data_IF_225922722708
#
_entry.id   IF_225922722708
#
_cell.length_a   1.000
_cell.length_b   1.000
_cell.length_c   1.000
_cell.angle_alpha   90.00
_cell.angle_beta   90.00
_cell.angle_gamma   90.00
#
_symmetry.space_group_name_H-M   'P 1'
#
loop_
_entity.id
_entity.type
_entity.pdbx_description
1 polymer ?
#
# COMPACT_ATOMS: atom_id res chain seq x y z
N UNK A 1 -37.84 -8.66 -12.95
CA UNK A 1 -38.06 -9.54 -11.27
C UNK A 1 -36.40 -8.55 -10.74
N UNK A 2 -36.51 -7.89 -9.88
CA UNK A 2 -35.65 -6.76 -9.19
C UNK A 2 -35.00 -7.58 -8.16
N UNK A 3 -33.73 -8.23 -8.61
CA UNK A 3 -32.28 -8.33 -8.01
C UNK A 3 -31.99 -7.57 -6.90
N UNK A 4 -32.24 -7.87 -5.68
CA UNK A 4 -32.00 -6.59 -4.67
C UNK A 4 -30.28 -6.43 -4.38
N UNK A 5 -29.75 -5.50 -5.00
CA UNK A 5 -28.13 -5.39 -5.20
C UNK A 5 -27.79 -5.50 -3.85
N UNK A 6 -27.33 -6.64 -2.68
CA UNK A 6 -27.02 -6.49 -2.00
C UNK A 6 -25.74 -5.39 -1.45
N UNK A 7 -25.79 -4.11 -0.83
CA UNK A 7 -25.24 -3.31 -0.65
C UNK A 7 -23.98 -3.40 0.21
N UNK A 8 -24.18 -4.51 1.13
CA UNK A 8 -23.34 -4.89 2.11
C UNK A 8 -23.08 -6.47 1.86
N UNK A 9 -21.60 -6.62 1.62
CA UNK A 9 -21.25 -7.88 1.41
C UNK A 9 -20.12 -8.48 2.50
N UNK A 10 -20.70 -8.81 3.15
CA UNK A 10 -19.44 -9.87 4.20
C UNK A 10 -18.38 -10.67 3.36
N UNK A 11 -17.27 -10.32 3.76
CA UNK A 11 -16.26 -11.00 2.93
C UNK A 11 -15.17 -11.92 4.03
N UNK A 12 -14.99 -13.17 3.86
CA UNK A 12 -13.84 -14.00 4.56
C UNK A 12 -13.20 -14.44 3.24
N UNK A 13 -13.38 -14.58 2.33
CA UNK A 13 -12.10 -14.99 1.49
C UNK A 13 -11.29 -14.16 0.16
N UNK A 14 -10.11 -14.52 0.62
CA UNK A 14 -9.32 -13.62 -0.30
C UNK A 14 -9.63 -13.60 -1.70
N UNK A 15 -10.08 -14.73 -2.06
CA UNK A 15 -10.82 -14.79 -3.61
C UNK A 15 -11.99 -13.94 -4.13
N UNK A 16 -12.82 -14.19 -2.58
CA UNK A 16 -13.56 -12.96 -3.09
C UNK A 16 -13.40 -11.54 -3.01
N UNK A 17 -12.71 -11.34 -1.78
CA UNK A 17 -12.39 -10.12 -2.05
C UNK A 17 -11.24 -9.45 -3.27
N UNK A 18 -10.74 -9.72 -3.78
CA UNK A 18 -10.04 -9.88 -5.01
C UNK A 18 -10.41 -9.56 -5.94
N UNK A 19 -11.96 -10.72 -6.22
CA UNK A 19 -12.82 -10.50 -7.01
C UNK A 19 -13.80 -9.02 -7.22
N UNK A 20 -14.43 -9.18 -6.01
CA UNK A 20 -14.76 -7.40 -5.36
C UNK A 20 -14.20 -6.11 -6.47
N UNK A 21 -12.97 -6.03 -6.06
CA UNK A 21 -11.96 -4.99 -6.73
C UNK A 21 -11.95 -4.94 -7.83
N UNK A 22 -11.41 -6.37 -8.68
CA UNK A 22 -11.37 -6.23 -10.05
C UNK A 22 -12.75 -6.01 -10.50
N UNK A 23 -14.25 -6.46 -10.45
CA UNK A 23 -15.08 -6.47 -10.99
C UNK A 23 -15.39 -4.32 -10.70
N UNK A 24 -14.46 -4.10 -9.66
CA UNK A 24 -15.50 -2.33 -9.77
C UNK A 24 -15.11 -1.53 -10.32
N UNK A 25 -14.21 -1.22 -11.60
CA UNK A 25 -13.76 -0.52 -12.34
C UNK A 25 -14.82 -0.40 -13.43
N UNK A 26 -15.48 -1.51 -13.88
CA UNK A 26 -16.21 -1.79 -14.99
C UNK A 26 -17.41 -0.64 -14.36
N UNK A 27 -18.24 -0.81 -13.22
CA UNK A 27 -19.14 -0.41 -12.63
C UNK A 27 -19.25 1.14 -12.71
N UNK A 28 -17.73 1.67 -12.60
CA UNK A 28 -17.96 3.42 -12.10
C UNK A 28 -18.46 3.48 -10.33
N UNK A 29 -17.76 2.69 -9.63
CA UNK A 29 -18.42 2.17 -8.12
C UNK A 29 -17.18 2.66 -7.42
N UNK A 30 -18.24 3.70 -5.93
CA UNK A 30 -17.47 3.74 -5.04
C UNK A 30 -17.62 2.52 -3.99
N UNK A 31 -16.43 1.92 -3.46
CA UNK A 31 -16.60 0.78 -2.29
C UNK A 31 -15.66 1.16 -1.18
N UNK A 32 -16.99 0.83 0.46
CA UNK A 32 -16.02 0.93 1.53
C UNK A 32 -15.80 -0.07 1.70
N UNK A 33 -14.66 -0.50 2.30
CA UNK A 33 -14.52 -1.61 2.92
C UNK A 33 -14.17 -1.12 4.56
N UNK A 34 -14.89 -2.02 5.60
CA UNK A 34 -14.95 -1.76 6.69
C UNK A 34 -13.70 -2.93 7.19
N UNK A 35 -12.86 -3.04 7.57
CA UNK A 35 -11.32 -3.99 7.94
C UNK A 35 -12.19 -4.01 9.46
N UNK A 36 -11.80 -5.25 10.15
CA UNK A 36 -12.51 -5.74 11.37
C UNK A 36 -11.13 -7.25 11.64
N UNK A 37 -10.88 -7.28 13.10
CA UNK A 37 -10.09 -8.36 13.72
C UNK A 37 -11.61 -9.31 14.45
N UNK A 38 -11.94 -10.19 14.49
CA UNK A 38 -12.63 -11.14 14.90
C UNK A 38 -12.87 -10.83 17.06
N UNK A 39 -11.68 -10.21 17.03
CA UNK A 39 -11.69 -10.08 18.65
C UNK A 39 -12.71 -9.10 18.91
N UNK A 40 -13.20 -8.26 17.91
CA UNK A 40 -14.07 -6.92 17.54
C UNK A 40 -15.34 -7.38 17.36
N UNK A 41 -16.13 -7.30 17.67
CA UNK A 41 -17.62 -7.83 17.08
C UNK A 41 -18.28 -6.87 16.44
N UNK A 42 -18.71 -7.47 15.09
CA UNK A 42 -19.05 -6.50 13.17
C UNK A 42 -19.68 -5.15 14.24
N UNK A 43 -19.78 -4.03 13.71
CA UNK A 43 -20.66 -3.10 14.25
C UNK A 43 -21.90 -2.86 13.40
N UNK A 44 -22.70 -3.91 13.60
CA UNK A 44 -23.61 -3.94 13.31
C UNK A 44 -24.61 -2.40 12.78
N UNK A 45 -24.29 -0.97 13.38
CA UNK A 45 -24.77 -0.37 13.30
C UNK A 45 -24.21 0.59 11.85
N UNK A 46 -23.42 0.17 11.57
CA UNK A 46 -22.95 0.61 10.39
C UNK A 46 -23.73 0.07 9.19
N UNK A 47 -23.51 -1.01 8.59
CA UNK A 47 -24.34 -1.48 7.87
C UNK A 47 -25.72 -0.73 7.24
N UNK A 48 -26.63 -0.45 8.36
CA UNK A 48 -27.52 0.44 8.24
C UNK A 48 -27.77 1.81 7.71
N UNK A 49 -26.51 2.29 8.42
CA UNK A 49 -26.37 3.48 7.82
C UNK A 49 -25.60 3.62 6.56
N UNK A 50 -24.63 2.81 5.74
CA UNK A 50 -24.41 3.01 4.53
C UNK A 50 -25.56 2.27 3.72
N UNK A 51 -26.72 1.67 4.09
CA UNK A 51 -27.77 1.42 3.32
C UNK A 51 -28.61 2.79 2.69
N UNK A 52 -28.57 3.85 3.85
CA UNK A 52 -29.02 5.23 3.88
C UNK A 52 -28.00 5.50 3.23
N UNK A 53 -27.07 5.71 2.84
CA UNK A 53 -25.67 6.47 1.66
C UNK A 53 -26.13 5.77 0.65
N UNK A 54 -26.09 4.57 0.34
CA UNK A 54 -26.75 4.13 -1.03
C UNK A 54 -28.11 4.47 -1.80
N UNK A 55 -29.09 4.96 -0.62
CA UNK A 55 -30.50 5.31 -1.15
C UNK A 55 -29.93 7.03 -1.76
N UNK A 56 -29.05 7.67 -0.89
CA UNK A 56 -28.76 9.38 -1.22
C UNK A 56 -28.04 9.32 -2.26
N UNK A 57 -27.62 8.91 -2.20
CA UNK A 57 -26.44 8.84 -4.02
C UNK A 57 -26.92 8.36 -5.39
N UNK A 58 -28.15 8.32 -5.16
CA UNK A 58 -29.09 7.75 -6.46
C UNK A 58 -28.72 6.66 -7.31
N UNK A 59 -29.44 6.47 -8.29
CA UNK A 59 -29.01 5.43 -9.20
C UNK A 59 -27.87 5.50 -10.72
N UNK A 60 -27.17 6.85 -10.11
CA UNK A 60 -26.22 7.35 -10.98
C UNK A 60 -24.66 6.02 -11.15
N UNK A 61 -24.80 5.65 -9.44
CA UNK A 61 -23.32 5.62 -9.05
C UNK A 61 -23.52 4.23 -8.43
N UNK A 62 -22.31 3.27 -8.58
CA UNK A 62 -22.51 1.66 -7.96
C UNK A 62 -21.74 1.98 -6.73
N UNK A 63 -22.44 2.04 -5.47
CA UNK A 63 -21.74 1.95 -4.08
C UNK A 63 -22.07 0.63 -3.74
N UNK A 64 -20.98 -0.04 -3.16
CA UNK A 64 -21.06 -1.05 -2.39
C UNK A 64 -20.28 -0.92 -0.84
N UNK A 65 -20.32 -1.73 0.40
CA UNK A 65 -19.78 -1.67 1.25
C UNK A 65 -19.23 -2.95 1.40
N UNK A 66 -18.26 -3.31 1.79
CA UNK A 66 -17.56 -4.54 2.60
C UNK A 66 -17.22 -4.69 3.54
N UNK A 67 -17.63 -5.21 4.44
CA UNK A 67 -17.56 -6.13 6.04
C UNK A 67 -16.33 -7.27 5.29
N UNK A 68 -15.15 -6.61 6.02
CA UNK A 68 -14.26 -7.82 5.82
C UNK A 68 -13.52 -8.16 7.11
N UNK A 69 -13.29 -9.35 7.24
CA UNK A 69 -12.63 -10.16 8.75
C UNK A 69 -11.34 -10.61 8.64
N UNK A 70 -10.33 -9.57 8.86
CA UNK A 70 -8.89 -9.78 8.29
C UNK A 70 -8.16 -11.04 8.85
N UNK A 71 -8.77 -11.75 9.56
CA UNK A 71 -8.13 -13.27 10.10
C UNK A 71 -8.67 -13.89 9.06
N UNK A 72 -10.32 -14.31 8.91
CA UNK A 72 -10.46 -15.32 7.53
C UNK A 72 -9.78 -14.67 6.56
N UNK A 73 -9.80 -13.45 5.92
CA UNK A 73 -9.27 -13.43 4.86
C UNK A 73 -7.93 -13.26 4.74
N UNK A 74 -6.62 -13.29 5.76
CA UNK A 74 -5.23 -13.41 5.73
C UNK A 74 -5.21 -15.36 5.75
N UNK A 75 -6.49 -15.65 6.70
CA UNK A 75 -6.02 -17.28 6.82
C UNK A 75 -6.51 -18.07 5.73
N UNK A 76 -7.93 -17.38 5.12
CA UNK A 76 -7.74 -18.22 3.21
C UNK A 76 -6.80 -18.25 2.39
N UNK A 77 -6.33 -17.10 2.21
CA UNK A 77 -4.69 -16.90 1.32
C UNK A 77 -4.13 -17.91 1.18
N UNK A 78 -3.58 -18.45 2.62
CA UNK A 78 -2.46 -19.21 3.10
C UNK A 78 -2.89 -20.45 1.84
N UNK A 79 -4.70 -20.84 2.09
CA UNK A 79 -5.29 -21.79 1.41
C UNK A 79 -4.35 -22.41 -0.18
N UNK A 80 -3.71 -23.28 -0.32
CA UNK A 80 -3.67 -23.46 -2.06
C UNK A 80 -4.32 -23.40 -3.23
N UNK A 81 -6.13 -23.98 -2.69
CA UNK A 81 -6.61 -24.11 -3.20
C UNK A 81 -7.04 -22.17 -3.67
N UNK A 82 -6.90 -21.49 -2.83
CA UNK A 82 -7.57 -19.76 -3.23
C UNK A 82 -6.71 -19.33 -4.00
N UNK A 83 -5.21 -20.35 -4.00
CA UNK A 83 -4.04 -18.92 -5.11
C UNK A 83 -4.15 -19.73 -6.22
N UNK A 84 -5.08 -20.83 -6.80
CA UNK A 84 -5.06 -21.08 -8.23
C UNK A 84 -6.55 -20.29 -8.91
N UNK A 85 -7.38 -20.01 -8.35
CA UNK A 85 -9.12 -18.99 -8.74
C UNK A 85 -8.76 -18.01 -9.92
N UNK A 86 -8.49 -18.03 -11.11
CA UNK A 86 -8.29 -16.55 -11.93
C UNK A 86 -9.56 -15.55 -11.81
N UNK A 87 -8.80 -14.60 -11.36
CA UNK A 87 -9.41 -13.54 -10.91
C UNK A 87 -9.71 -12.51 -12.12
N UNK A 88 -9.24 -12.64 -13.16
CA UNK A 88 -9.14 -11.87 -14.43
C UNK A 88 -9.59 -12.29 -15.65
N UNK A 89 -10.87 -11.64 -16.49
CA UNK A 89 -10.78 -12.21 -18.07
C UNK A 89 -9.87 -12.03 -18.87
N UNK A 90 -9.10 -12.80 -19.63
CA UNK A 90 -8.10 -12.69 -20.80
C UNK A 90 -7.80 -11.65 -21.31
N UNK A 91 -6.79 -10.91 -21.24
CA UNK A 91 -7.02 -9.30 -21.76
C UNK A 91 -7.01 -8.03 -21.15
N UNK A 92 -7.73 -8.48 -19.59
CA UNK A 92 -7.56 -7.54 -18.62
C UNK A 92 -6.47 -7.35 -18.17
N UNK A 93 -6.13 -5.69 -17.90
CA UNK A 93 -4.47 -4.97 -16.70
C UNK A 93 -5.59 -5.00 -15.40
N UNK A 94 -5.03 -5.89 -14.43
CA UNK A 94 -5.14 -5.58 -13.44
C UNK A 94 -5.35 -4.56 -12.15
N UNK A 95 -6.35 -4.27 -11.58
CA UNK A 95 -6.12 -2.79 -11.22
C UNK A 95 -5.34 -3.20 -9.71
N UNK A 96 -3.78 -2.38 -9.89
CA UNK A 96 -3.05 -3.07 -8.55
C UNK A 96 -3.52 -3.15 -7.36
N UNK A 97 -4.47 -2.02 -7.06
CA UNK A 97 -5.06 -1.49 -5.78
C UNK A 97 -6.03 -3.04 -5.30
N UNK A 98 -5.97 -3.56 -6.33
CA UNK A 98 -7.32 -4.64 -6.32
C UNK A 98 -6.55 -6.06 -5.71
N UNK A 99 -5.36 -6.27 -5.94
CA UNK A 99 -4.45 -7.21 -6.01
C UNK A 99 -3.95 -7.83 -4.53
N UNK A 100 -4.19 -8.94 -3.98
CA UNK A 100 -3.47 -9.31 -3.07
C UNK A 100 -1.99 -8.61 -2.32
N UNK A 101 -1.57 -8.86 -3.44
CA UNK A 101 -0.30 -7.89 -2.74
C UNK A 101 -0.39 -6.91 -2.19
N UNK A 102 -1.18 -5.91 -2.77
CA UNK A 102 -1.80 -4.48 -2.13
C UNK A 102 -1.90 -4.66 -0.60
N UNK A 103 -3.78 -4.83 -0.38
CA UNK A 103 -4.42 -5.28 -0.02
C UNK A 103 -3.80 -6.10 1.61
N UNK A 104 -3.35 -6.85 1.04
CA UNK A 104 -2.66 -7.80 2.38
C UNK A 104 -2.17 -6.80 3.58
N UNK A 105 -0.98 -6.38 3.08
CA UNK A 105 -0.05 -5.33 4.08
C UNK A 105 -1.36 -4.43 4.36
N UNK A 106 -2.24 -4.10 4.32
CA UNK A 106 -3.11 -3.28 5.18
C UNK A 106 -4.05 -4.51 5.90
N UNK A 107 -4.71 -5.24 5.56
CA UNK A 107 -5.65 -6.43 6.89
C UNK A 107 -4.12 -7.14 7.52
N UNK A 108 -2.75 -7.35 7.29
CA UNK A 108 -1.64 -7.31 8.77
C UNK A 108 -1.66 -6.56 8.99
N UNK A 109 -1.42 -5.61 9.18
CA UNK A 109 -1.69 -4.28 9.97
C UNK A 109 -2.54 -4.28 10.86
N UNK A 110 -4.16 -4.66 10.57
CA UNK A 110 -4.97 -4.80 11.22
C UNK A 110 -5.37 -5.81 12.23
N UNK A 111 -4.33 -6.27 11.91
CA UNK A 111 -4.65 -8.10 12.61
C UNK A 111 -4.80 -7.55 14.43
N UNK A 112 -5.66 -7.95 15.09
CA UNK A 112 -5.48 -7.90 16.61
C UNK A 112 -5.44 -6.40 16.70
N UNK A 113 -5.92 -5.81 15.85
CA UNK A 113 -6.36 -3.85 16.46
C UNK A 113 -7.58 -3.86 16.86
N UNK A 114 -8.16 -3.07 17.72
CA UNK A 114 -9.22 -2.79 18.53
C UNK A 114 -10.18 -1.93 17.57
N UNK A 115 -9.75 -1.49 16.66
CA UNK A 115 -10.89 -0.53 16.04
C UNK A 115 -11.10 -1.33 14.22
N UNK A 116 -12.09 -0.91 14.02
CA UNK A 116 -12.59 -1.03 12.88
C UNK A 116 -11.69 0.37 11.57
N UNK A 117 -11.81 -0.35 10.35
CA UNK A 117 -10.46 0.81 9.69
C UNK A 117 -11.12 0.55 8.25
N UNK A 118 -11.82 1.92 7.89
CA UNK A 118 -12.34 1.99 6.74
C UNK A 118 -10.98 2.85 5.36
N UNK A 119 -11.44 1.98 4.56
CA UNK A 119 -10.79 2.06 3.25
C UNK A 119 -11.82 2.31 2.39
N UNK A 120 -11.61 3.50 1.74
CA UNK A 120 -12.67 4.31 0.58
C UNK A 120 -11.47 4.15 -0.97
N UNK A 121 -12.27 3.13 -1.63
CA UNK A 121 -12.26 2.76 -3.15
C UNK A 121 -13.10 3.47 -4.11
N UNK A 122 -12.20 3.86 -5.27
CA UNK A 122 -13.24 4.57 -6.82
C UNK A 122 -12.81 3.52 -7.72
N UNK A 123 -13.34 2.70 -8.51
CA UNK A 123 -13.03 2.09 -9.41
C UNK A 123 -11.99 1.38 -9.53
N UNK A 124 -11.48 0.58 -7.90
CA UNK A 124 -10.77 -0.46 -7.67
C UNK A 124 -9.50 0.51 -7.06
N UNK A 125 -9.30 1.72 -7.54
CA UNK A 125 -8.08 2.77 -6.94
C UNK A 125 -8.11 3.08 -5.40
N UNK A 126 -7.61 2.67 -4.80
CA UNK A 126 -7.96 3.51 -2.91
C UNK A 126 -7.26 4.45 -2.77
N UNK A 127 -8.47 5.45 -2.34
CA UNK A 127 -8.78 7.07 -2.59
C UNK A 127 -7.98 7.36 -0.99
N UNK A 128 -8.63 6.74 0.27
CA UNK A 128 -8.19 7.28 1.42
C UNK A 128 -8.73 6.18 2.91
N UNK A 129 -8.35 6.40 3.60
CA UNK A 129 -8.41 5.47 5.07
C UNK A 129 -9.06 6.50 6.43
N UNK A 130 -10.04 5.47 6.68
CA UNK A 130 -10.16 6.04 8.10
C UNK A 130 -10.40 5.26 9.25
N UNK A 131 -9.07 5.48 10.59
CA UNK A 131 -9.01 4.72 11.18
C UNK A 131 -10.57 5.08 12.12
N UNK A 132 -10.97 3.79 13.04
CA UNK A 132 -12.15 4.14 13.80
C UNK A 132 -13.72 4.61 13.25
N UNK A 133 -14.49 4.18 14.01
CA UNK A 133 -15.59 4.97 13.59
C UNK A 133 -16.00 6.43 13.33
N UNK A 134 -16.01 7.08 12.39
CA UNK A 134 -15.78 8.61 12.19
C UNK A 134 -16.88 8.97 10.91
N UNK A 135 -17.97 8.47 11.91
CA UNK A 135 -19.07 8.41 10.49
C UNK A 135 -19.27 10.03 9.32
N UNK A 136 -19.12 11.30 10.32
CA UNK A 136 -19.17 12.45 9.30
C UNK A 136 -18.03 12.69 8.69
N UNK A 137 -16.95 11.66 8.96
CA UNK A 137 -16.01 11.93 8.15
C UNK A 137 -15.66 11.18 6.73
N UNK A 138 -16.19 9.65 7.23
CA UNK A 138 -16.24 8.45 5.84
C UNK A 138 -17.84 9.13 5.19
N UNK A 139 -18.96 9.96 5.59
CA UNK A 139 -19.79 10.24 4.25
C UNK A 139 -19.27 11.78 4.01
N UNK A 140 -18.08 12.60 4.20
CA UNK A 140 -18.26 13.29 3.33
C UNK A 140 -17.03 12.68 2.55
N UNK A 141 -16.26 11.94 2.67
CA UNK A 141 -15.30 11.14 2.09
C UNK A 141 -16.25 10.36 0.77
N UNK A 142 -17.54 9.17 0.61
CA UNK A 142 -17.76 9.21 0.05
C UNK A 142 -18.52 10.10 -0.74
N UNK A 143 -19.12 11.10 -0.01
CA UNK A 143 -20.00 12.09 -1.38
C UNK A 143 -19.00 12.50 -2.09
N UNK A 144 -17.40 13.00 -2.21
CA UNK A 144 -16.47 13.42 -2.69
C UNK A 144 -16.50 12.15 -3.85
N UNK A 145 -16.10 10.93 -3.56
CA UNK A 145 -16.17 10.20 -4.58
C UNK A 145 -16.81 9.55 -5.28
N UNK A 146 -17.90 10.07 -4.72
CA UNK A 146 -19.44 9.95 -5.78
C UNK A 146 -19.54 11.07 -6.59
N UNK A 147 -19.07 12.01 -6.49
CA UNK A 147 -18.86 13.67 -7.25
C UNK A 147 -18.30 13.38 -8.65
N UNK A 148 -18.27 13.64 -9.51
CA UNK A 148 -18.04 13.73 -11.20
C UNK A 148 -17.41 14.89 -10.98
N UNK A 149 -15.80 14.81 -11.34
CA UNK A 149 -14.59 15.83 -11.33
C UNK A 149 -14.38 15.79 -12.76
N UNK A 150 -13.62 17.35 -13.21
CA UNK A 150 -13.20 17.04 -14.23
C UNK A 150 -12.09 16.12 -14.80
N UNK A 151 -11.72 15.93 -16.22
CA UNK A 151 -10.61 14.72 -16.38
C UNK A 151 -8.68 15.42 -16.28
N UNK A 152 -8.27 14.58 -15.86
CA UNK A 152 -7.10 15.21 -15.57
C UNK A 152 -6.38 16.06 -16.84
N UNK A 153 -6.60 15.12 -18.15
CA UNK A 153 -6.09 15.98 -19.07
C UNK A 153 -6.92 17.61 -19.59
N UNK A 154 -7.69 17.81 -18.78
CA UNK A 154 -8.56 18.97 -19.40
C UNK A 154 -8.14 20.19 -18.32
N UNK A 155 -7.20 19.66 -17.50
CA UNK A 155 -6.39 20.74 -16.77
C UNK A 155 -5.03 20.73 -16.54
N UNK A 156 -4.16 19.95 -16.90
CA UNK A 156 -2.95 19.98 -17.32
C UNK A 156 -2.43 20.22 -18.64
N UNK A 157 -1.62 20.75 -18.86
CA UNK A 157 -0.88 20.47 -20.26
C UNK A 157 0.63 19.81 -20.39
N UNK A 158 1.24 19.67 -18.98
CA UNK A 158 2.45 19.20 -18.83
C UNK A 158 1.81 17.30 -18.96
N UNK A 159 2.78 17.03 -20.08
CA UNK A 159 2.83 15.63 -20.01
C UNK A 159 3.50 14.63 -19.42
N UNK A 160 4.52 14.73 -18.78
CA UNK A 160 4.73 14.38 -17.59
C UNK A 160 3.80 13.62 -16.37
N UNK A 161 3.46 15.00 -15.95
CA UNK A 161 2.67 15.02 -14.66
C UNK A 161 1.31 14.48 -14.85
N UNK A 162 0.90 14.10 -16.35
CA UNK A 162 0.00 13.74 -17.17
C UNK A 162 0.24 12.19 -16.80
N UNK A 163 1.19 11.68 -17.41
CA UNK A 163 1.65 10.50 -17.37
C UNK A 163 1.91 9.90 -16.01
N UNK A 164 2.40 10.61 -14.96
CA UNK A 164 1.94 10.44 -13.57
C UNK A 164 0.73 10.17 -13.15
N UNK A 165 0.38 11.22 -13.76
CA UNK A 165 -1.56 11.13 -12.69
C UNK A 165 -2.17 9.69 -13.21
N UNK A 166 -1.89 9.44 -14.65
CA UNK A 166 -2.52 8.19 -15.44
C UNK A 166 -2.09 6.76 -14.55
N UNK A 167 -0.94 6.62 -14.79
CA UNK A 167 -0.36 5.43 -13.95
C UNK A 167 -1.10 5.50 -12.22
N UNK A 168 -1.30 6.24 -11.52
CA UNK A 168 -1.51 6.16 -9.91
C UNK A 168 -3.30 6.71 -9.97
N UNK A 169 -3.69 7.20 -10.62
CA UNK A 169 -4.88 7.75 -9.94
C UNK A 169 -6.23 7.57 -11.55
N UNK A 170 -6.95 7.68 -11.07
CA UNK A 170 -8.50 7.46 -12.20
C UNK A 170 -8.32 8.47 -13.08
N UNK A 171 -8.27 8.67 -14.46
CA UNK A 171 -8.42 9.47 -15.65
C UNK A 171 -9.34 10.65 -15.66
N UNK A 172 -10.13 10.03 -15.37
CA UNK A 172 -11.29 11.13 -15.35
C UNK A 172 -11.51 12.22 -13.87
N UNK A 173 -10.60 11.75 -12.67
CA UNK A 173 -10.52 12.89 -11.34
C UNK A 173 -9.12 13.90 -11.63
N UNK A 174 -8.94 15.60 -11.17
CA UNK A 174 -8.15 15.98 -11.30
C UNK A 174 -7.78 16.17 -9.85
N UNK A 175 -8.53 16.20 -9.10
CA UNK A 175 -8.38 16.42 -7.35
C UNK A 175 -8.32 14.89 -6.71
N UNK A 176 -7.48 14.29 -6.07
CA UNK A 176 -7.44 13.39 -5.05
C UNK A 176 -6.59 13.43 -3.64
N UNK A 177 -7.17 12.66 -2.66
CA UNK A 177 -6.57 12.34 -1.85
C UNK A 177 -5.06 12.75 -0.99
N UNK A 178 -4.74 13.38 -0.25
CA UNK A 178 -3.41 13.89 0.08
C UNK A 178 -2.23 12.55 0.38
N UNK A 179 -3.31 11.37 0.85
CA UNK A 179 -2.85 9.94 1.41
C UNK A 179 -2.58 9.53 -0.13
N UNK A 180 -3.23 9.24 -1.12
CA UNK A 180 -3.10 8.82 -2.24
C UNK A 180 -1.73 9.21 -2.81
N UNK A 181 -1.97 10.73 -2.87
CA UNK A 181 -1.07 11.29 -3.58
C UNK A 181 0.41 10.86 -2.95
N UNK A 182 0.64 11.28 -2.02
CA UNK A 182 1.97 10.48 -0.69
C UNK A 182 2.62 9.18 -1.56
N UNK A 183 1.16 8.08 -1.39
CA UNK A 183 1.48 6.74 -1.43
C UNK A 183 1.98 6.68 -3.19
N UNK A 184 1.47 6.93 -4.06
CA UNK A 184 1.59 7.68 -5.40
C UNK A 184 3.42 8.10 -6.02
N UNK A 185 3.91 9.29 -4.73
CA UNK A 185 4.98 9.80 -5.01
C UNK A 185 6.12 8.48 -4.34
N UNK A 186 5.77 8.00 -3.40
CA UNK A 186 6.87 7.51 -2.90
C UNK A 186 6.99 5.94 -3.85
N UNK A 187 5.75 5.41 -4.40
CA UNK A 187 5.82 4.25 -5.47
C UNK A 187 6.23 4.73 -6.13
N UNK A 188 6.49 5.91 -7.41
CA UNK A 188 7.07 6.36 -8.37
C UNK A 188 8.14 6.94 -7.78
N UNK A 189 8.82 7.11 -6.65
CA UNK A 189 10.14 7.92 -6.54
C UNK A 189 10.89 6.22 -6.15
N UNK A 190 10.44 5.42 -6.00
CA UNK A 190 10.86 4.25 -5.22
C UNK A 190 11.67 4.41 -3.52
N UNK A 191 10.60 4.99 -2.96
CA UNK A 191 11.47 5.78 -1.67
C UNK A 191 11.57 4.50 -0.74
N UNK A 192 12.59 4.55 -0.07
CA UNK A 192 12.96 3.54 1.13
C UNK A 192 12.32 3.52 2.29
N UNK A 193 11.52 4.68 2.62
CA UNK A 193 11.01 5.14 3.72
C UNK A 193 9.66 5.66 3.29
N UNK A 194 8.32 5.59 4.64
CA UNK A 194 7.95 7.04 4.14
C UNK A 194 8.15 8.19 4.50
N UNK A 195 7.44 9.72 4.09
CA UNK A 195 7.34 10.38 4.83
C UNK A 195 7.12 11.08 6.09
N UNK A 196 8.20 11.50 7.26
CA UNK A 196 7.39 11.97 7.97
C UNK A 196 5.93 12.83 8.18
N UNK A 197 5.35 12.73 9.58
CA UNK A 197 4.49 13.84 9.33
C UNK A 197 4.72 15.20 9.17
N UNK A 198 5.78 15.68 9.79
CA UNK A 198 6.47 17.10 9.70
C UNK A 198 6.79 17.29 8.02
N UNK A 199 7.28 16.37 7.19
CA UNK A 199 7.73 16.47 5.42
C UNK A 199 6.57 16.42 4.94
N UNK A 200 5.98 15.21 4.83
CA UNK A 200 4.00 15.44 4.61
C UNK A 200 3.29 17.12 4.24
N UNK A 201 3.05 17.38 5.96
CA UNK A 201 2.92 18.62 6.15
C UNK A 201 3.48 19.79 5.30
N UNK A 202 4.81 20.09 5.31
CA UNK A 202 5.70 20.90 4.74
C UNK A 202 5.41 20.31 3.08
N UNK A 203 5.47 19.44 2.94
CA UNK A 203 5.10 19.05 0.93
C UNK A 203 3.84 19.34 1.11
N UNK A 204 2.47 19.21 1.56
CA UNK A 204 1.11 19.46 1.60
C UNK A 204 0.99 21.24 1.36
N UNK A 205 1.82 22.33 2.24
CA UNK A 205 1.78 23.32 2.66
C UNK A 205 2.31 23.88 0.94
N UNK A 206 3.59 23.67 0.64
CA UNK A 206 4.41 23.91 -0.53
C UNK A 206 3.32 23.72 -1.78
N UNK A 207 3.06 22.72 -1.91
CA UNK A 207 1.99 22.51 -3.40
C UNK A 207 0.50 23.13 -3.42
N UNK A 208 -0.14 23.06 -2.00
CA UNK A 208 -0.98 24.10 -1.78
C UNK A 208 -2.39 23.01 -1.42
N UNK A 209 -1.97 21.91 -1.13
CA UNK A 209 -2.64 21.11 -0.68
C UNK A 209 -3.97 21.37 0.11
N UNK A 210 -4.89 21.52 0.33
CA UNK A 210 -6.73 22.23 0.79
C UNK A 210 -7.18 20.36 1.51
N UNK A 211 -8.13 20.87 2.58
CA UNK A 211 -8.79 20.13 2.98
C UNK A 211 -8.39 18.58 3.15
N UNK A 212 -7.19 18.48 3.31
CA UNK A 212 -6.67 16.94 2.77
C UNK A 212 -6.35 16.32 1.47
N UNK A 213 -6.71 17.10 0.42
CA UNK A 213 -6.44 16.74 -0.98
C UNK A 213 -5.62 17.57 -1.58
N UNK A 214 -5.46 17.13 -2.78
CA UNK A 214 -4.53 18.04 -4.13
C UNK A 214 -5.17 17.63 -5.47
N UNK A 215 -4.87 19.05 -6.28
CA UNK A 215 -5.24 18.90 -7.39
C UNK A 215 -4.24 18.67 -8.28
N UNK A 216 -4.48 18.38 -9.70
CA UNK A 216 -3.17 18.79 -10.36
C UNK A 216 -2.67 19.91 -11.03
N UNK A 217 -3.87 20.56 -11.01
CA UNK A 217 -3.06 22.24 -11.39
C UNK A 217 -2.42 22.77 -10.13
N UNK A 218 -2.67 22.09 -8.67
CA UNK A 218 -1.70 23.34 -7.55
C UNK A 218 -0.04 22.18 -8.28
N UNK A 219 -0.29 20.73 -8.04
CA UNK A 219 0.90 20.35 -8.67
C UNK A 219 1.80 20.79 -9.69
N UNK A 220 1.39 20.86 -10.98
CA UNK A 220 1.87 21.79 -11.67
C UNK A 220 2.70 23.17 -11.41
N UNK A 221 1.13 23.73 -11.18
CA UNK A 221 1.74 25.00 -10.37
C UNK A 221 3.20 25.05 -9.64
N UNK A 222 2.76 24.25 -8.76
CA UNK A 222 4.71 24.07 -7.23
C UNK A 222 5.46 23.70 -8.51
N UNK A 223 5.09 22.83 -9.53
CA UNK A 223 6.81 22.25 -10.46
C UNK A 223 7.22 23.66 -11.30
N UNK A 224 6.15 23.81 -11.38
CA UNK A 224 6.69 25.19 -12.32
C UNK A 224 7.33 24.73 -13.97
N UNK A 225 8.57 24.54 -14.08
CA UNK A 225 8.84 24.24 -15.47
C UNK A 225 9.77 23.06 -15.24
N UNK A 226 9.80 22.25 -13.96
CA UNK A 226 10.78 21.22 -13.76
C UNK A 226 9.70 20.34 -13.78
N UNK A 227 10.38 19.26 -14.16
CA UNK A 227 10.18 17.97 -13.66
C UNK A 227 8.94 17.61 -11.72
N UNK A 228 8.00 16.14 -12.06
CA UNK A 228 8.04 15.95 -10.91
C UNK A 228 8.71 15.45 -9.69
N UNK A 229 10.07 14.81 -10.37
CA UNK A 229 10.97 13.89 -9.92
C UNK A 229 11.90 15.62 -9.41
N UNK A 230 12.01 16.09 -9.94
CA UNK A 230 13.36 17.33 -9.84
C UNK A 230 12.78 18.25 -8.63
N UNK A 231 11.22 18.40 -9.10
CA UNK A 231 10.45 19.10 -7.44
C UNK A 231 10.81 18.12 -6.37
N UNK A 232 10.09 17.11 -6.29
CA UNK A 232 10.28 16.43 -5.06
C UNK A 232 11.75 16.17 -4.24
N UNK A 233 12.72 16.46 -5.14
CA UNK A 233 14.39 15.99 -5.00
C UNK A 233 14.78 17.29 -4.56
N UNK A 234 14.40 18.24 -4.67
CA UNK A 234 14.68 19.94 -4.02
C UNK A 234 14.53 19.31 -2.45
N UNK A 235 13.35 18.91 -2.33
CA UNK A 235 12.64 19.11 -0.96
C UNK A 235 12.91 18.12 -0.21
N UNK A 236 13.65 16.62 -0.17
CA UNK A 236 13.44 15.34 -0.24
C UNK A 236 14.65 14.75 -0.99
N UNK A 237 16.24 14.94 -0.36
CA UNK A 237 17.10 14.31 -1.36
C UNK A 237 16.75 13.21 -1.38
N UNK A 238 16.26 12.19 -0.51
CA UNK A 238 16.06 10.43 -0.28
C UNK A 238 14.89 9.77 -1.58
N UNK A 239 14.50 10.62 -2.21
CA UNK A 239 12.89 10.67 -3.43
C UNK A 239 14.48 10.86 -4.45
N UNK A 240 14.89 11.33 -4.39
CA UNK A 240 16.17 10.97 -5.86
C UNK A 240 16.29 9.71 -6.62
N UNK A 241 15.88 9.50 -7.99
CA UNK A 241 15.80 8.28 -8.71
C UNK A 241 17.42 7.90 -8.47
N UNK A 242 17.79 6.65 -7.93
CA UNK A 242 19.57 6.19 -8.47
C UNK A 242 19.43 6.39 -9.51
N UNK A 243 19.98 7.43 -10.42
CA UNK A 243 20.59 7.25 -11.79
C UNK A 243 21.39 5.81 -12.07
N UNK A 244 20.76 4.86 -12.77
CA UNK A 244 21.26 3.85 -13.07
C UNK A 244 22.80 4.71 -14.37
N UNK A 245 23.88 4.40 -13.84
CA UNK A 245 25.15 5.46 -14.20
C UNK A 245 25.22 3.52 -15.60
N UNK A 246 25.62 3.96 -17.02
CA UNK A 246 26.08 3.19 -17.65
C UNK A 246 27.41 2.46 -16.80
N UNK A 247 27.49 1.22 -16.51
CA UNK A 247 28.63 0.16 -16.06
C UNK A 247 29.93 0.39 -17.50
N UNK A 248 31.01 1.30 -17.06
CA UNK A 248 32.23 1.09 -18.19
C UNK A 248 33.05 -0.22 -18.03
N UNK A 249 32.98 -1.04 -18.93
CA UNK A 249 33.49 -1.88 -18.88
C UNK A 249 34.70 -1.96 -18.77
N UNK A 250 35.74 -1.51 -17.68
CA UNK A 250 36.87 -1.73 -17.50
C UNK A 250 37.01 -2.95 -16.35
N UNK A 251 37.61 -3.87 -16.79
CA UNK A 251 37.79 -5.39 -16.05
C UNK A 251 39.49 -5.14 -15.61
N UNK A 252 39.53 -4.56 -14.41
CA UNK A 252 41.10 -4.92 -14.24
C UNK A 252 41.28 -6.30 -13.14
N UNK A 253 40.80 -7.36 -13.23
CA UNK A 253 41.28 -8.83 -13.03
C UNK A 253 42.59 -8.13 -11.61
N UNK A 254 42.36 -8.42 -10.55
CA UNK A 254 43.71 -8.30 -9.82
C UNK A 254 42.99 -10.13 -9.11
N UNK A 255 44.30 -10.90 -9.14
CA UNK A 255 44.85 -11.92 -9.12
C UNK A 255 45.20 -11.98 -7.63
N UNK A 256 44.80 -13.26 -6.54
CA UNK A 256 45.62 -13.22 -5.50
C UNK A 256 45.48 -14.53 -5.23
N UNK A 257 46.25 -15.28 -5.70
CA UNK A 257 46.21 -16.85 -5.04
C UNK A 257 47.05 -16.88 -3.76
N UNK A 258 46.87 -18.36 -2.51
CA UNK A 258 47.28 -17.93 -1.40
C UNK A 258 46.58 -18.83 -0.31
N UNK A 259 46.45 -20.35 -0.11
CA UNK A 259 46.90 -21.35 0.37
C UNK A 259 46.89 -21.36 1.52
N UNK A 260 45.72 -21.99 2.52
CA UNK A 260 45.90 -23.23 3.40
C UNK A 260 45.84 -22.46 5.01
N UNK A 261 44.34 -22.91 5.22
CA UNK A 261 44.74 -23.58 6.80
C UNK A 261 43.28 -23.60 6.92
N UNK A 262 42.88 -25.70 7.53
CA UNK A 262 42.28 -26.26 8.47
C UNK A 262 42.10 -25.01 9.45
N UNK A 263 41.28 -24.57 10.03
CA UNK A 263 40.41 -24.14 11.24
C UNK A 263 38.86 -23.94 11.13
N UNK A 264 38.43 -25.27 12.13
CA UNK A 264 37.09 -25.73 11.99
C UNK A 264 37.02 -24.38 13.85
N UNK A 265 35.82 -23.22 13.35
CA UNK A 265 36.58 -22.09 14.04
C UNK A 265 35.18 -21.22 13.84
N UNK A 266 34.55 -21.18 14.44
CA UNK A 266 32.72 -20.11 15.04
C UNK A 266 33.18 -19.11 13.83
N UNK A 267 32.09 -19.11 12.66
CA UNK A 267 32.03 -17.65 12.36
C UNK A 267 31.82 -16.19 13.24
N UNK A 268 32.62 -15.63 13.52
CA UNK A 268 32.65 -15.15 14.47
C UNK A 268 31.40 -13.67 14.30
N UNK A 269 30.40 -13.36 14.93
CA UNK A 269 29.27 -11.86 14.52
C UNK A 269 30.09 -10.73 14.36
N UNK A 270 31.59 -10.70 14.19
CA UNK A 270 32.33 -9.47 14.27
C UNK A 270 32.71 -9.59 12.89
N UNK A 271 32.81 -10.43 12.28
CA UNK A 271 33.02 -10.94 10.51
C UNK A 271 32.08 -10.40 9.53
N UNK A 272 30.87 -10.59 10.17
CA UNK A 272 29.34 -10.48 9.42
C UNK A 272 28.88 -8.91 9.66
N UNK A 273 29.57 -8.50 10.69
CA UNK A 273 29.19 -6.70 11.18
C UNK A 273 30.28 -6.06 9.97
N UNK A 274 30.99 -6.71 9.90
CA UNK A 274 32.37 -5.76 9.11
C UNK A 274 32.17 -6.44 7.90
N UNK A 275 31.27 -7.06 7.46
CA UNK A 275 30.78 -7.40 5.28
C UNK A 275 29.59 -6.62 5.55
N UNK A 276 28.65 -6.23 6.08
CA UNK A 276 27.45 -4.98 6.21
C UNK A 276 28.00 -4.05 6.28
N UNK A 277 29.10 -3.69 6.76
CA UNK A 277 29.75 -2.00 6.84
C UNK A 277 30.67 -1.94 5.79
N UNK A 278 31.21 -2.77 5.03
CA UNK A 278 32.13 -2.53 3.44
C UNK A 278 31.81 -2.50 2.31
N UNK A 279 30.18 -3.40 2.04
CA UNK A 279 29.21 -3.68 1.13
C UNK A 279 28.27 -2.23 0.91
N UNK A 280 28.29 -1.17 0.76
CA UNK A 280 27.04 -0.37 0.15
C UNK A 280 26.75 -0.29 -1.03
N UNK A 281 27.09 -1.48 -2.03
CA UNK A 281 26.22 -1.08 -3.38
C UNK A 281 25.81 -3.22 -3.03
N UNK A 282 24.07 -2.22 -2.56
CA UNK A 282 23.18 -4.00 -2.82
C UNK A 282 22.45 -3.55 -3.96
N UNK A 283 23.14 -4.42 -4.77
CA UNK A 283 22.29 -5.14 -5.98
C UNK A 283 21.76 -6.51 -5.26
N UNK A 284 20.48 -6.48 -6.00
CA UNK A 284 19.33 -7.49 -5.62
C UNK A 284 19.69 -8.95 -5.40
N UNK A 285 20.75 -9.17 -5.58
CA UNK A 285 21.61 -10.47 -5.51
C UNK A 285 21.66 -11.77 -4.66
N UNK A 286 21.88 -11.08 -3.50
CA UNK A 286 22.79 -11.33 -2.14
C UNK A 286 21.25 -11.81 -1.05
N UNK A 287 19.91 -11.35 -1.47
CA UNK A 287 19.16 -12.28 -0.47
C UNK A 287 18.88 -13.38 0.04
N UNK A 288 19.39 -14.21 -1.03
CA UNK A 288 19.44 -15.59 -0.51
C UNK A 288 20.23 -16.32 -0.07
N UNK A 289 21.57 -15.48 -0.54
CA UNK A 289 22.82 -16.02 0.73
C UNK A 289 23.02 -15.80 1.85
N UNK A 290 22.65 -14.51 1.74
CA UNK A 290 21.93 -13.72 3.44
C UNK A 290 21.12 -14.61 4.03
N UNK A 291 20.41 -15.30 3.52
CA UNK A 291 19.22 -15.84 4.10
C UNK A 291 19.75 -17.30 4.53
N UNK A 292 20.55 -18.41 4.01
CA UNK A 292 21.51 -18.98 4.29
C UNK A 292 22.57 -19.14 5.12
N UNK A 293 23.26 -17.61 5.06
CA UNK A 293 24.01 -17.42 6.39
C UNK A 293 23.50 -17.63 7.87
N UNK A 294 21.91 -16.74 7.47
CA UNK A 294 21.12 -16.45 9.15
C UNK A 294 20.77 -17.99 9.57
N UNK A 295 20.04 -18.67 8.14
CA UNK A 295 20.07 -20.13 9.00
C UNK A 295 20.89 -21.20 9.34
N UNK A 296 22.11 -20.70 9.19
CA UNK A 296 22.82 -21.70 9.73
C UNK A 296 23.37 -20.92 10.83
N UNK A 297 23.46 -19.69 11.46
CA UNK A 297 23.81 -19.41 12.57
C UNK A 297 22.80 -20.79 13.80
N UNK A 298 23.36 -22.02 14.66
CA UNK A 298 22.98 -22.30 15.87
C UNK A 298 22.60 -21.39 16.52
N UNK A 299 21.35 -20.63 16.84
CA UNK A 299 20.86 -20.03 18.23
C UNK A 299 21.07 -21.08 19.54
N UNK A 300 22.40 -20.66 19.96
CA UNK A 300 22.94 -21.52 21.64
C UNK A 300 21.24 -20.31 22.26
N UNK A 301 20.44 -20.64 22.61
CA UNK A 301 19.91 -20.39 24.08
C UNK A 301 19.75 -20.75 25.17
N UNK A 302 20.41 -19.67 26.15
CA UNK A 302 21.00 -20.90 27.22
C UNK A 302 19.73 -20.44 27.61
N UNK A 303 19.34 -22.16 28.27
CA UNK A 303 18.14 -21.81 29.33
C UNK A 303 18.69 -21.87 30.70
N UNK A 304 18.20 -20.38 31.22
CA UNK A 304 18.06 -19.96 32.81
C UNK A 304 17.26 -20.28 33.36
N UNK A 305 17.20 -21.35 33.97
CA UNK A 305 16.38 -21.43 35.27
C UNK A 305 15.71 -20.91 35.99
N UNK A 306 14.36 -20.54 36.51
CA UNK A 306 13.56 -20.18 37.81
C UNK A 306 13.04 -18.69 37.54
N UNK A 307 11.80 -18.77 37.23
CA UNK A 307 10.63 -17.50 37.85
C UNK A 307 9.56 -18.54 38.32
N UNK A 308 9.74 -19.05 39.48
CA UNK A 308 8.39 -19.36 40.36
C UNK A 308 7.86 -18.30 40.53
N UNK A 309 6.14 -18.39 40.00
CA UNK A 309 5.21 -17.30 40.62
C UNK A 309 4.48 -18.49 41.30
N UNK A 310 4.61 -18.39 42.44
CA UNK A 310 4.00 -18.84 43.99
C UNK A 310 2.73 -18.01 43.91
N UNK A 311 1.40 -18.87 43.92
CA UNK A 311 0.18 -18.70 43.93
C UNK A 311 0.24 -18.21 45.87
N UNK A 312 -0.70 -16.98 46.27
CA UNK A 312 -1.01 -17.11 47.19
C UNK A 312 -2.55 -17.23 47.42
N UNK A 313 -3.21 -17.78 48.24
CA UNK A 313 -4.69 -18.11 48.65
C UNK A 313 -4.59 -16.92 49.83
#
# INVERSE_FOLDING_TARGET
>A
MQQSKEIVRDIKSAVKHEQEFQNSPTQHGVTVLDAYSSDWRQSKALSETFRCLYTDAGDQIYFRFLSVECNAVLDSLAQAEEQQAPCLAPGEEACPDALSVFWKSILEGRRGKPKSYFVLYKEGIMGTSIEAINMPKIIKCVNYLCNPQTPAKDRTSNEGLLDFWMRYFIASESEVFWDSFLRAVLGHTSANRPLTERQSSALAETIGACSGKVSIDAIEKWMGARTLEESLAELFAFLKPESISPVSSDQKCLSIVGEGSDVEGSVGRENLMNVLRTNRDVSVRWKVELWNILMSVELQCPVEKSLLFQRCE
#
